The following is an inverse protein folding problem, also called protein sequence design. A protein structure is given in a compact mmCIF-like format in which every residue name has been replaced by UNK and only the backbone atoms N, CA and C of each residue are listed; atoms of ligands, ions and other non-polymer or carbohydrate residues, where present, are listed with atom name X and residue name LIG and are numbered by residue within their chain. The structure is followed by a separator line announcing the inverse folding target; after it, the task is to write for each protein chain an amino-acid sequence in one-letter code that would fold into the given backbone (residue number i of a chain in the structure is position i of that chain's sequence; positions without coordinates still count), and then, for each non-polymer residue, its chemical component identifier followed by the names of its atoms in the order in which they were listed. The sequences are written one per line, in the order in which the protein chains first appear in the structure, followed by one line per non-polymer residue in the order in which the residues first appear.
data_IF_799716278655
#
_entry.id   IF_799716278655
#
_cell.length_a   1.000
_cell.length_b   1.000
_cell.length_c   1.000
_cell.angle_alpha   90.00
_cell.angle_beta   90.00
_cell.angle_gamma   90.00
#
_symmetry.space_group_name_H-M   'P 1'
#
loop_
_entity.id
_entity.type
_entity.pdbx_description
1 polymer ?
#
# COMPACT_ATOMS: atom_id res chain seq x y z
N UNK A 1 22.81 -33.86 -13.56
CA UNK A 1 22.63 -32.87 -13.22
C UNK A 1 21.22 -32.86 -13.48
N UNK A 2 20.06 -33.30 -13.59
CA UNK A 2 18.68 -32.90 -13.47
C UNK A 2 18.50 -32.48 -12.10
N UNK A 3 18.76 -33.43 -11.00
CA UNK A 3 18.58 -33.06 -10.02
C UNK A 3 18.90 -32.17 -8.95
N UNK A 4 20.10 -31.57 -9.23
CA UNK A 4 20.40 -30.12 -8.86
C UNK A 4 19.42 -29.19 -9.17
N UNK A 5 19.20 -29.08 -10.44
CA UNK A 5 18.24 -27.85 -11.09
C UNK A 5 16.53 -28.10 -10.28
N UNK A 6 16.27 -29.23 -9.94
CA UNK A 6 14.75 -29.89 -9.27
C UNK A 6 15.24 -29.33 -7.60
N UNK A 7 16.48 -29.37 -7.33
CA UNK A 7 16.53 -28.98 -5.71
C UNK A 7 16.38 -27.50 -5.82
N UNK A 8 17.72 -26.55 -6.81
CA UNK A 8 17.21 -24.84 -6.27
C UNK A 8 15.95 -24.39 -7.22
N UNK A 9 15.30 -24.75 -7.76
CA UNK A 9 13.95 -24.13 -8.53
C UNK A 9 12.97 -24.67 -7.11
N UNK A 10 12.95 -25.23 -6.05
CA UNK A 10 12.48 -26.04 -4.70
C UNK A 10 13.06 -24.67 -4.25
N UNK A 11 13.72 -24.57 -3.86
CA UNK A 11 14.42 -23.43 -2.67
C UNK A 11 14.09 -22.24 -3.11
N UNK A 12 14.17 -22.22 -4.64
CA UNK A 12 13.78 -20.28 -4.84
C UNK A 12 12.04 -20.29 -5.02
N UNK A 13 11.27 -21.46 -4.89
CA UNK A 13 9.97 -20.90 -4.49
C UNK A 13 9.42 -21.09 -3.03
N UNK A 14 10.16 -21.57 -2.32
CA UNK A 14 9.79 -22.02 -0.82
C UNK A 14 9.45 -20.51 0.01
N UNK A 15 9.50 -19.30 -0.91
CA UNK A 15 8.97 -18.16 0.32
C UNK A 15 7.62 -18.02 -0.10
N UNK A 16 7.14 -18.51 -1.50
CA UNK A 16 6.27 -18.00 -2.05
C UNK A 16 5.11 -18.51 -1.33
N UNK A 17 4.42 -18.20 -0.68
CA UNK A 17 2.94 -18.05 0.17
C UNK A 17 2.32 -17.06 0.59
N UNK A 18 1.03 -17.24 0.56
CA UNK A 18 -0.16 -15.79 1.17
C UNK A 18 1.09 -14.79 2.03
N UNK A 19 0.41 -13.78 2.23
CA UNK A 19 1.27 -12.77 3.01
C UNK A 19 2.93 -12.70 3.20
N UNK A 20 3.85 -13.37 2.74
CA UNK A 20 4.89 -13.09 2.76
C UNK A 20 5.33 -12.34 2.19
N UNK A 21 6.27 -11.70 2.69
CA UNK A 21 7.76 -10.28 2.11
C UNK A 21 8.12 -10.95 1.49
N UNK A 22 8.93 -10.29 0.22
CA UNK A 22 9.72 -10.51 -1.07
C UNK A 22 9.45 -9.13 -1.59
N UNK A 23 11.12 -9.71 -2.15
CA UNK A 23 11.37 -8.48 -3.38
C UNK A 23 10.47 -8.71 -4.89
N UNK A 24 10.04 -7.78 -5.13
CA UNK A 24 9.49 -7.69 -6.65
C UNK A 24 10.36 -6.74 -7.58
N UNK A 25 11.19 -7.60 -8.71
CA UNK A 25 11.12 -6.36 -9.62
C UNK A 25 10.01 -6.34 -10.61
N UNK A 26 9.63 -4.64 -10.70
CA UNK A 26 9.09 -4.18 -11.94
C UNK A 26 9.35 -4.08 -13.07
N UNK A 27 8.80 -4.79 -14.00
CA UNK A 27 9.11 -4.78 -15.68
C UNK A 27 8.69 -3.56 -16.10
N UNK A 28 7.85 -2.64 -15.39
CA UNK A 28 7.44 -1.33 -16.04
C UNK A 28 8.06 0.01 -15.62
N UNK A 29 9.55 -0.34 -14.68
CA UNK A 29 10.41 0.92 -14.50
C UNK A 29 11.52 0.44 -14.38
N UNK A 30 12.10 -0.86 -14.31
CA UNK A 30 12.93 -1.80 -14.02
C UNK A 30 13.99 -1.50 -12.67
N UNK A 31 12.46 -1.62 -11.20
CA UNK A 31 13.17 -1.32 -10.34
C UNK A 31 12.55 -2.71 -9.42
N UNK A 32 13.13 -2.40 -7.85
CA UNK A 32 13.04 -4.21 -7.17
C UNK A 32 12.22 -2.88 -6.14
N UNK A 33 11.25 -3.51 -5.87
CA UNK A 33 10.32 -3.10 -4.40
C UNK A 33 10.62 -4.28 -3.26
N UNK A 34 9.51 -3.96 -2.11
CA UNK A 34 9.52 -4.68 -1.22
C UNK A 34 8.23 -5.05 -1.42
N UNK A 35 7.59 -6.05 -1.55
CA UNK A 35 6.39 -6.83 -2.07
C UNK A 35 6.23 -7.52 -1.11
N UNK A 36 4.34 -7.30 -0.68
CA UNK A 36 3.76 -8.87 0.52
C UNK A 36 2.76 -9.65 -0.34
N UNK A 37 2.64 -10.38 -0.75
CA UNK A 37 1.80 -11.91 -1.63
C UNK A 37 0.26 -11.21 -1.20
N UNK A 38 -0.39 -11.30 -2.02
CA UNK A 38 -1.92 -11.07 -1.83
C UNK A 38 -2.57 -11.91 -2.53
N UNK A 39 -2.62 -13.00 -3.01
CA UNK A 39 -3.04 -13.56 -3.97
C UNK A 39 -2.13 -14.57 -4.56
N UNK A 40 -2.66 -15.93 -4.88
CA UNK A 40 -1.81 -16.57 -5.31
C UNK A 40 -2.13 -17.44 -6.53
N UNK A 41 -2.67 -16.66 -7.50
CA UNK A 41 -3.41 -17.43 -8.76
C UNK A 41 -2.13 -18.40 -9.78
N UNK A 42 -2.78 -19.17 -10.53
CA UNK A 42 -1.69 -19.97 -11.14
C UNK A 42 -0.87 -19.27 -12.30
N UNK A 43 -1.37 -18.32 -12.59
CA UNK A 43 -0.40 -17.90 -14.30
C UNK A 43 0.54 -16.33 -13.20
N UNK A 44 -0.66 -15.51 -12.67
CA UNK A 44 0.30 -14.17 -12.05
C UNK A 44 0.09 -14.68 -11.05
N UNK A 45 1.37 -13.81 -9.47
CA UNK A 45 0.84 -13.53 -8.06
C UNK A 45 0.36 -12.09 -7.72
N UNK A 46 -0.42 -11.72 -7.42
CA UNK A 46 -1.34 -10.72 -7.08
C UNK A 46 -0.59 -10.11 -5.84
N UNK A 47 0.31 -9.02 -5.76
CA UNK A 47 1.08 -8.40 -4.66
C UNK A 47 0.46 -6.95 -4.30
N UNK A 48 1.23 -6.49 -3.62
CA UNK A 48 1.47 -4.95 -2.60
C UNK A 48 2.39 -4.78 -2.60
N UNK A 49 2.98 -3.45 -3.21
CA UNK A 49 4.04 -2.87 -3.03
C UNK A 49 4.03 -2.07 -1.64
N UNK A 50 4.61 -2.94 -0.73
CA UNK A 50 4.55 -2.45 0.94
C UNK A 50 4.80 -0.84 1.52
N UNK A 51 5.82 -0.43 0.38
CA UNK A 51 6.32 1.23 1.01
C UNK A 51 6.04 2.18 -0.26
N UNK A 52 4.98 1.45 -1.47
CA UNK A 52 3.79 2.32 -1.79
C UNK A 52 2.57 2.39 -2.38
N UNK A 53 2.14 0.97 -1.50
CA UNK A 53 0.30 1.25 -1.28
C UNK A 53 0.13 0.77 -2.97
N UNK A 54 0.61 0.74 -4.03
CA UNK A 54 0.12 0.13 -5.28
C UNK A 54 0.14 -1.34 -5.20
N UNK A 55 -0.72 -1.78 -6.51
CA UNK A 55 -1.28 -3.79 -6.71
C UNK A 55 -0.45 -3.79 -8.04
N UNK A 56 0.31 -4.80 -7.73
CA UNK A 56 0.65 -5.45 -9.26
C UNK A 56 0.04 -6.95 -9.06
N UNK A 57 0.82 -7.70 -10.65
CA UNK A 57 0.25 -9.00 -10.71
C UNK A 57 1.45 -9.33 -11.41
N UNK A 58 2.45 -10.42 -11.02
CA UNK A 58 3.71 -10.66 -11.46
C UNK A 58 3.97 -12.23 -11.53
N UNK A 59 4.55 -12.35 -12.72
CA UNK A 59 5.04 -13.92 -12.83
C UNK A 59 6.00 -14.05 -11.56
N UNK A 60 5.67 -15.51 -11.40
CA UNK A 60 6.66 -16.07 -10.46
C UNK A 60 8.62 -16.03 -10.59
N UNK A 61 8.92 -15.78 -11.23
CA UNK A 61 9.63 -15.71 -12.22
C UNK A 61 11.18 -14.09 -11.55
N UNK A 62 9.42 -13.13 -11.44
CA UNK A 62 9.75 -11.89 -10.98
C UNK A 62 9.67 -11.66 -9.25
N UNK A 63 9.95 -13.01 -8.80
CA UNK A 63 9.80 -12.70 -7.07
C UNK A 63 10.90 -13.15 -6.66
N UNK A 64 11.14 -12.71 -5.43
CA UNK A 64 12.52 -12.98 -5.16
C UNK A 64 12.63 -13.33 -3.49
N UNK A 65 13.31 -14.20 -2.68
CA UNK A 65 13.10 -13.87 -1.49
C UNK A 65 14.11 -12.79 -0.62
N UNK A 66 13.57 -12.24 0.26
CA UNK A 66 14.04 -10.84 0.91
C UNK A 66 15.19 -11.48 1.79
N UNK A 67 16.23 -10.91 2.16
CA UNK A 67 17.02 -11.16 3.41
C UNK A 67 16.23 -11.26 4.56
N UNK A 68 16.54 -11.53 5.69
CA UNK A 68 15.85 -11.31 6.84
C UNK A 68 15.76 -9.39 7.24
N UNK A 69 17.40 -9.14 7.12
CA UNK A 69 17.66 -7.25 7.54
C UNK A 69 16.36 -6.63 6.74
N UNK A 70 16.14 -6.98 5.42
CA UNK A 70 14.90 -5.93 4.27
C UNK A 70 13.44 -6.00 5.23
N UNK A 71 13.64 -7.72 5.58
CA UNK A 71 11.90 -7.92 6.15
C UNK A 71 11.63 -7.39 6.92
N UNK A 72 12.60 -7.32 7.90
CA UNK A 72 12.46 -6.77 9.18
C UNK A 72 12.08 -5.37 9.38
N UNK A 73 12.07 -4.58 8.21
CA UNK A 73 11.59 -3.17 8.39
C UNK A 73 10.59 -3.62 7.97
N UNK A 74 9.45 -2.35 8.84
CA UNK A 74 8.24 -1.68 8.90
C UNK A 74 7.96 -1.06 7.34
N UNK A 75 6.44 -1.71 7.04
CA UNK A 75 5.56 -1.22 5.80
C UNK A 75 5.83 0.56 5.91
N UNK A 76 6.40 1.22 4.86
CA UNK A 76 5.56 3.11 5.30
C UNK A 76 4.70 2.99 4.97
N UNK A 77 4.31 2.05 3.84
CA UNK A 77 2.32 2.69 3.48
C UNK A 77 1.68 2.46 5.02
N UNK A 78 0.38 3.71 4.90
CA UNK A 78 -0.13 3.45 5.65
C UNK A 78 -1.68 3.57 4.81
N UNK A 79 -2.32 1.87 5.08
CA UNK A 79 -3.69 2.08 4.12
C UNK A 79 -4.70 3.13 5.17
N UNK A 80 -5.84 4.08 4.32
CA UNK A 80 -6.49 4.78 4.91
C UNK A 80 -7.42 4.61 3.92
N UNK A 81 -8.78 5.45 4.75
CA UNK A 81 -10.05 5.43 4.14
C UNK A 81 -11.07 7.06 3.80
N UNK A 82 -10.77 7.86 3.12
CA UNK A 82 -11.68 9.29 3.47
C UNK A 82 -12.95 8.74 4.31
N UNK A 83 -13.35 9.88 5.27
CA UNK A 83 -14.47 9.20 6.10
C UNK A 83 -15.23 9.89 5.21
N UNK A 84 -15.54 9.17 4.12
CA UNK A 84 -16.98 9.60 3.30
C UNK A 84 -18.38 8.49 3.09
N UNK A 85 -19.34 8.65 3.55
CA UNK A 85 -20.16 7.95 2.51
C UNK A 85 -20.22 7.83 1.32
N UNK A 86 -18.98 7.60 0.21
CA UNK A 86 -19.44 7.31 -1.48
C UNK A 86 -20.56 6.60 -1.23
N UNK A 87 -21.60 6.62 -2.01
CA UNK A 87 -22.51 5.18 -2.61
C UNK A 87 -21.34 4.06 -2.45
N UNK A 88 -21.81 3.36 -3.41
CA UNK A 88 -21.10 1.79 -3.51
C UNK A 88 -19.73 1.79 -4.38
N UNK A 89 -19.39 2.83 -5.08
CA UNK A 89 -18.59 3.57 -5.50
C UNK A 89 -17.72 4.72 -5.55
N UNK A 90 -16.66 5.17 -5.73
CA UNK A 90 -16.29 6.74 -6.18
C UNK A 90 -16.90 7.15 -7.82
N UNK A 91 -17.25 8.19 -8.05
CA UNK A 91 -17.46 8.21 -9.62
C UNK A 91 -16.17 8.96 -10.09
N UNK A 92 -15.35 8.88 -11.16
CA UNK A 92 -14.49 9.49 -12.21
C UNK A 92 -14.19 10.97 -11.89
N UNK A 93 -15.32 11.61 -11.68
CA UNK A 93 -15.06 12.79 -11.04
C UNK A 93 -14.89 13.27 -10.00
N UNK A 94 -14.85 12.64 -8.65
CA UNK A 94 -14.83 12.64 -7.74
C UNK A 94 -13.01 12.42 -7.29
N UNK A 95 -12.53 10.78 -8.22
CA UNK A 95 -11.51 10.54 -8.20
C UNK A 95 -10.32 11.70 -8.84
N UNK A 96 -10.90 11.60 -10.24
CA UNK A 96 -10.09 13.60 -10.74
C UNK A 96 -10.15 14.58 -9.72
N UNK A 97 -10.93 15.22 -9.15
CA UNK A 97 -10.98 15.90 -7.99
C UNK A 97 -10.41 15.77 -6.64
N UNK A 98 -10.54 14.42 -6.19
CA UNK A 98 -9.41 14.00 -4.99
C UNK A 98 -8.08 14.16 -5.40
N UNK A 99 -7.71 13.62 -6.46
CA UNK A 99 -6.02 13.49 -7.30
C UNK A 99 -5.74 14.92 -7.54
N UNK A 100 -6.28 15.50 -8.22
CA UNK A 100 -6.18 16.74 -8.23
C UNK A 100 -6.14 18.06 -7.07
N UNK A 101 -6.51 17.48 -6.00
CA UNK A 101 -6.67 18.70 -4.56
C UNK A 101 -5.47 17.90 -3.90
N UNK A 102 -4.80 17.23 -3.86
CA UNK A 102 -3.96 15.92 -3.26
C UNK A 102 -2.74 16.02 -4.13
N UNK A 103 -2.85 15.58 -5.14
CA UNK A 103 -1.87 15.69 -6.16
C UNK A 103 -0.32 16.82 -6.17
N UNK A 104 -1.26 17.70 -5.95
CA UNK A 104 -0.42 19.27 -5.77
C UNK A 104 0.75 19.22 -4.42
N UNK A 105 0.55 18.67 -3.33
CA UNK A 105 1.11 18.34 -2.07
C UNK A 105 2.32 18.04 -2.39
N UNK A 106 3.61 17.93 -1.53
CA UNK A 106 4.97 16.79 -1.41
C UNK A 106 4.43 16.06 0.20
N UNK A 107 3.58 16.87 0.96
CA UNK A 107 3.58 16.82 2.68
C UNK A 107 1.68 17.40 2.82
N UNK A 108 1.47 16.05 3.74
CA UNK A 108 0.09 16.50 4.23
C UNK A 108 0.58 16.64 6.05
N UNK A 109 -0.49 16.55 6.39
CA UNK A 109 -0.63 16.55 8.37
C UNK A 109 -1.99 15.45 7.99
N UNK A 110 -1.92 14.66 8.95
CA UNK A 110 -3.11 13.63 8.91
C UNK A 110 -3.83 14.02 10.42
N UNK A 111 -4.86 13.53 10.97
CA UNK A 111 -4.99 13.26 11.85
C UNK A 111 -5.56 12.43 12.37
N UNK A 112 -5.43 11.05 13.18
CA UNK A 112 -5.89 9.96 12.91
C UNK A 112 -6.83 10.01 14.10
N UNK A 113 -8.37 9.69 13.75
CA UNK A 113 -9.17 9.94 15.19
C UNK A 113 -9.45 8.76 15.59
N UNK A 114 -9.04 7.76 16.71
CA UNK A 114 -9.62 6.85 17.53
C UNK A 114 -10.72 6.84 17.83
N UNK A 115 -11.95 6.03 17.91
CA UNK A 115 -12.66 5.78 18.34
C UNK A 115 -13.06 4.81 20.03
N UNK A 116 -11.79 4.37 19.95
CA UNK A 116 -11.48 3.63 21.19
C UNK A 116 -9.86 4.08 21.38
N UNK A 117 -9.44 4.33 22.27
CA UNK A 117 -7.93 4.84 22.84
C UNK A 117 -7.09 4.18 22.69
N UNK A 118 -7.15 2.91 21.91
CA UNK A 118 -6.36 1.89 21.57
C UNK A 118 -6.03 1.61 20.25
N UNK A 119 -4.82 2.59 19.87
CA UNK A 119 -4.39 1.97 18.57
C UNK A 119 -3.49 0.89 18.67
N UNK A 120 -3.66 -0.12 18.68
CA UNK A 120 -2.96 -1.18 18.78
C UNK A 120 -2.28 -1.67 17.77
N UNK A 121 -0.88 -1.84 17.37
CA UNK A 121 0.16 -2.05 16.38
C UNK A 121 0.03 -3.46 15.74
N UNK A 122 -1.32 -4.06 15.94
CA UNK A 122 -1.33 -5.10 15.45
C UNK A 122 -2.84 -5.28 14.46
N UNK A 123 -3.36 -4.59 14.33
CA UNK A 123 -5.39 -4.34 13.39
C UNK A 123 -4.82 -3.60 12.12
N UNK A 124 -5.12 -4.40 11.32
CA UNK A 124 -5.46 -4.22 10.06
C UNK A 124 -6.93 -3.39 9.89
N UNK A 125 -7.27 -3.18 10.73
CA UNK A 125 -8.47 -2.01 10.78
C UNK A 125 -8.36 -0.80 10.06
N UNK A 126 -9.19 -0.64 9.14
CA UNK A 126 -9.01 1.37 8.62
C UNK A 126 -9.50 1.92 9.27
N UNK A 127 -8.64 2.82 9.71
CA UNK A 127 -9.15 4.28 10.69
C UNK A 127 -9.28 4.88 10.05
N UNK A 128 -10.59 5.76 9.87
CA UNK A 128 -11.21 6.65 9.51
C UNK A 128 -10.34 8.27 9.74
N UNK A 129 -10.02 8.65 8.41
CA UNK A 129 -9.18 9.87 8.62
C UNK A 129 -10.05 11.04 8.03
N UNK A 130 -10.21 11.61 9.17
CA UNK A 130 -10.90 13.35 8.79
C UNK A 130 -9.57 14.31 8.36
N UNK A 131 -9.64 14.64 6.64
CA UNK A 131 -8.34 15.13 6.27
C UNK A 131 -8.59 16.73 6.90
N UNK A 132 -7.58 17.45 7.54
CA UNK A 132 -7.00 18.57 7.79
C UNK A 132 -6.70 19.18 6.86
N UNK A 133 -6.35 20.76 6.94
CA UNK A 133 -5.61 21.82 6.71
C UNK A 133 -4.26 21.36 6.22
N UNK A 134 -4.00 21.18 5.00
CA UNK A 134 -3.09 21.36 4.06
C UNK A 134 -1.74 22.69 4.33
N UNK A 135 -0.73 22.44 4.05
CA UNK A 135 0.25 23.63 3.85
C UNK A 135 0.77 23.40 2.79
N UNK A 136 1.14 24.82 2.09
CA UNK A 136 1.85 24.92 1.27
C UNK A 136 3.52 24.96 1.71
N UNK A 137 4.27 25.02 0.32
CA UNK A 137 6.09 24.67 0.36
C UNK A 137 6.76 25.37 1.76
N UNK A 138 5.71 26.59 1.59
CA UNK A 138 6.26 27.59 2.90
C UNK A 138 5.34 27.96 4.18
N UNK A 139 5.05 26.52 4.52
CA UNK A 139 3.93 26.36 5.55
C UNK A 139 2.79 27.25 5.75
N UNK A 140 2.34 28.06 4.56
CA UNK A 140 0.98 28.92 4.23
C UNK A 140 -0.03 27.42 4.69
N UNK A 141 -0.77 28.22 5.82
CA UNK A 141 -1.99 26.72 6.06
C UNK A 141 -3.01 27.92 5.39
N UNK A 142 -3.43 26.14 4.33
CA UNK A 142 -4.32 26.29 2.71
C UNK A 142 -5.79 25.52 3.95
N UNK A 143 -6.95 26.50 4.99
CA UNK A 143 -7.72 25.65 5.26
C UNK A 143 -9.19 25.08 4.10
N UNK A 144 -9.25 24.02 3.75
CA UNK A 144 -10.41 24.07 3.09
C UNK A 144 -11.67 22.89 4.23
N UNK A 145 -12.85 23.59 3.88
CA UNK A 145 -13.95 23.61 4.70
C UNK A 145 -14.32 22.15 4.18
N UNK A 146 -13.88 21.10 5.01
CA UNK A 146 -14.87 19.68 4.43
C UNK A 146 -16.09 19.78 5.67
N UNK A 147 -17.40 20.33 5.43
CA UNK A 147 -18.09 20.16 6.79
C UNK A 147 -18.82 18.79 6.35
N UNK A 148 -18.92 18.17 7.55
CA UNK A 148 -19.40 16.48 7.63
C UNK A 148 -20.79 17.34 8.96
N UNK A 149 -21.50 17.19 7.99
CA UNK A 149 -22.94 17.02 9.12
C UNK A 149 -23.96 15.87 9.51
N UNK A 150 -24.22 15.35 10.49
CA UNK A 150 -24.53 14.38 10.84
C UNK A 150 -26.13 14.40 10.55
N UNK A 151 -26.46 13.21 9.83
CA UNK A 151 -27.82 12.84 10.41
C UNK A 151 -27.93 11.59 10.88
#
# INVERSE_FOLDING_TARGET
MHYLARFAAKEKYDFIFLNSICGAFSPRDNLWYRAKITNLDKSLIRLIYIDYGTYDYLSLGNLYPLTSQFAAIPPVTIFSKLNQECGESWTESAHTCFVSSVGKYEFFRATVKCSDNQLSHHSNKAVPLSLLKAYDKNENEISFDLILRKK
#
